data_IF_344123167445
#
_entry.id   IF_344123167445
#
_cell.length_a   1.000
_cell.length_b   1.000
_cell.length_c   1.000
_cell.angle_alpha   90.00
_cell.angle_beta   90.00
_cell.angle_gamma   90.00
#
_symmetry.space_group_name_H-M   'P 1'
#
loop_
_entity.id
_entity.type
_entity.pdbx_description
1 polymer ?
#
# COMPACT_ATOMS: atom_id res chain seq x y z
N UNK A 1 21.97 -8.30 -12.49
CA UNK A 1 20.70 -7.44 -13.20
C UNK A 1 19.63 -8.37 -12.92
N UNK A 2 18.52 -7.98 -12.85
CA UNK A 2 16.89 -8.56 -12.62
C UNK A 2 16.95 -9.70 -13.22
N UNK A 3 16.31 -11.07 -12.58
CA UNK A 3 16.06 -12.13 -13.13
C UNK A 3 14.40 -11.66 -14.03
N UNK A 4 14.42 -11.42 -14.75
CA UNK A 4 13.06 -11.31 -15.83
C UNK A 4 12.29 -12.39 -15.68
N UNK A 5 13.31 -13.46 -16.44
CA UNK A 5 12.71 -14.26 -16.45
C UNK A 5 11.57 -15.41 -15.68
N UNK A 6 11.68 -15.34 -14.25
CA UNK A 6 11.39 -15.33 -13.34
C UNK A 6 9.69 -14.58 -12.99
N UNK A 7 10.11 -13.23 -13.49
CA UNK A 7 8.93 -12.74 -12.95
C UNK A 7 7.61 -12.86 -14.31
N UNK A 8 7.91 -13.50 -15.16
CA UNK A 8 7.18 -13.87 -16.20
C UNK A 8 6.50 -15.29 -16.16
N UNK A 9 7.59 -16.10 -15.10
CA UNK A 9 7.03 -17.64 -14.71
C UNK A 9 6.02 -17.93 -14.31
N UNK A 10 5.15 -19.25 -14.55
CA UNK A 10 4.08 -19.30 -13.90
C UNK A 10 3.84 -19.94 -12.24
N UNK A 11 5.49 -20.39 -12.50
CA UNK A 11 5.93 -20.90 -10.60
C UNK A 11 6.64 -19.91 -10.11
N UNK A 12 6.59 -19.23 -9.27
CA UNK A 12 7.21 -18.26 -8.28
C UNK A 12 8.35 -18.99 -7.54
N UNK A 13 9.50 -18.48 -7.31
CA UNK A 13 10.76 -19.30 -6.89
C UNK A 13 10.19 -19.52 -5.63
N UNK A 14 10.93 -20.43 -4.86
CA UNK A 14 10.91 -20.82 -3.31
C UNK A 14 11.75 -19.35 -2.40
N UNK A 15 12.98 -18.84 -3.00
CA UNK A 15 13.67 -17.89 -2.34
C UNK A 15 13.72 -16.56 -3.09
N UNK A 16 12.92 -15.37 -2.13
CA UNK A 16 13.10 -13.53 -3.13
C UNK A 16 14.41 -13.43 -3.56
N UNK A 17 15.41 -13.76 -3.16
CA UNK A 17 16.87 -13.77 -3.68
C UNK A 17 17.11 -13.97 -5.08
N UNK A 18 16.36 -15.10 -5.49
CA UNK A 18 16.27 -16.05 -7.06
C UNK A 18 15.87 -14.62 -8.33
N UNK A 19 14.96 -13.63 -7.92
CA UNK A 19 14.57 -12.52 -8.68
C UNK A 19 15.71 -11.56 -8.67
N UNK A 20 16.41 -11.76 -7.81
CA UNK A 20 17.99 -11.01 -8.16
C UNK A 20 17.61 -9.54 -7.81
N UNK A 21 16.50 -8.67 -7.42
CA UNK A 21 16.11 -7.62 -7.38
C UNK A 21 16.74 -6.48 -6.10
N UNK A 22 17.94 -7.18 -5.37
CA UNK A 22 18.53 -7.18 -4.49
C UNK A 22 19.90 -7.02 -4.77
N UNK A 23 21.14 -6.33 -4.34
CA UNK A 23 22.10 -6.46 -4.41
C UNK A 23 22.76 -7.14 -3.01
N UNK A 24 22.02 -6.75 -1.80
CA UNK A 24 21.69 -7.36 -0.56
C UNK A 24 20.53 -6.97 -0.15
N UNK A 25 20.01 -8.34 0.16
CA UNK A 25 18.44 -8.02 0.44
C UNK A 25 18.60 -7.77 1.96
N UNK A 26 19.70 -8.37 2.73
CA UNK A 26 19.38 -8.26 4.26
C UNK A 26 19.67 -7.19 4.72
N UNK A 27 20.51 -5.60 3.68
CA UNK A 27 20.62 -4.39 3.83
C UNK A 27 19.19 -3.68 2.97
N UNK A 28 18.77 -4.39 2.48
CA UNK A 28 18.00 -4.05 1.46
C UNK A 28 17.89 -3.10 0.23
N UNK A 29 19.58 -3.47 -0.06
CA UNK A 29 20.13 -2.55 -1.03
C UNK A 29 19.85 -3.02 -2.73
N UNK A 30 19.01 -2.13 -3.44
CA UNK A 30 18.42 -2.59 -4.90
C UNK A 30 19.62 -2.73 -5.60
N UNK A 31 19.47 -3.73 -6.61
CA UNK A 31 20.20 -3.25 -8.02
C UNK A 31 19.79 -2.36 -8.42
N UNK A 32 20.79 -1.48 -9.57
CA UNK A 32 20.55 -0.10 -10.17
C UNK A 32 19.46 -0.16 -11.37
N UNK A 33 18.68 -1.23 -11.43
CA UNK A 33 18.09 -0.95 -12.34
C UNK A 33 16.36 -1.20 -11.57
N UNK A 34 16.39 -1.64 -9.92
CA UNK A 34 15.26 -1.44 -9.25
C UNK A 34 15.53 -0.05 -8.20
N UNK A 35 14.29 0.63 -8.88
CA UNK A 35 13.92 2.15 -8.38
C UNK A 35 13.50 2.23 -7.13
N UNK A 36 14.03 2.92 -6.20
CA UNK A 36 13.26 3.16 -4.69
C UNK A 36 12.22 4.45 -4.82
N UNK A 37 10.65 3.93 -4.47
CA UNK A 37 10.36 4.89 -4.01
C UNK A 37 9.12 5.10 -2.67
N UNK A 38 8.85 6.11 -2.70
CA UNK A 38 7.75 7.08 -1.48
C UNK A 38 6.67 7.23 -1.80
N UNK A 39 5.46 7.01 -0.82
CA UNK A 39 4.67 7.38 -0.98
C UNK A 39 4.03 8.53 -0.46
N UNK A 40 3.45 9.88 -0.71
CA UNK A 40 2.68 10.57 0.18
C UNK A 40 2.32 10.61 1.13
N UNK A 41 1.12 9.84 0.91
CA UNK A 41 0.14 9.32 1.92
C UNK A 41 -0.18 8.03 2.40
N UNK A 42 0.05 7.02 3.13
CA UNK A 42 0.70 5.23 3.16
C UNK A 42 -1.06 4.78 3.70
N UNK A 43 -0.92 3.71 3.27
CA UNK A 43 -1.76 2.64 3.68
C UNK A 43 -1.33 2.21 4.80
N UNK A 44 -2.32 2.61 6.27
CA UNK A 44 -1.63 1.74 7.51
C UNK A 44 -1.66 -0.06 7.39
N UNK A 45 -1.09 -0.05 8.41
CA UNK A 45 -1.08 -1.64 8.37
C UNK A 45 0.14 -1.92 9.65
N UNK A 46 -0.67 -2.15 11.09
CA UNK A 46 0.02 -2.68 12.29
C UNK A 46 0.87 -1.97 12.72
N UNK A 47 1.01 -0.51 12.44
CA UNK A 47 2.22 0.48 12.71
C UNK A 47 3.39 0.13 11.64
N UNK A 48 3.46 -1.24 10.65
CA UNK A 48 4.99 -1.29 10.25
C UNK A 48 5.23 -0.59 9.27
N UNK A 49 6.67 -0.10 9.16
CA UNK A 49 7.35 0.49 8.01
C UNK A 49 7.29 0.16 7.01
N UNK A 50 7.39 0.11 5.76
CA UNK A 50 7.73 -0.42 4.24
C UNK A 50 8.71 0.52 3.76
N UNK A 51 9.16 -0.70 2.80
CA UNK A 51 10.33 -0.03 1.87
C UNK A 51 10.16 -0.41 0.50
N UNK A 52 10.12 0.35 -0.26
CA UNK A 52 9.19 0.48 -1.74
C UNK A 52 10.31 0.58 -3.36
N UNK A 53 10.06 -0.58 -3.88
CA UNK A 53 10.96 -0.24 -5.16
C UNK A 53 9.91 -0.85 -6.19
N UNK A 54 10.28 0.04 -7.22
CA UNK A 54 9.48 -0.87 -8.50
C UNK A 54 10.69 -1.04 -9.97
N UNK A 55 10.68 -1.89 -10.48
CA UNK A 55 11.26 -2.58 -11.74
C UNK A 55 10.53 -2.19 -12.90
N UNK A 56 10.75 -1.75 -14.16
CA UNK A 56 9.64 -1.67 -15.61
C UNK A 56 11.05 -2.56 -16.46
N UNK A 57 11.26 -3.31 -17.03
CA UNK A 57 11.65 -3.72 -18.22
C UNK A 57 12.25 -2.67 -18.95
N UNK A 58 13.67 -2.73 -19.41
CA UNK A 58 14.87 -1.84 -20.26
C UNK A 58 14.23 -1.89 -21.52
N UNK A 59 13.66 -0.59 -22.18
CA UNK A 59 12.93 -0.46 -23.43
C UNK A 59 11.74 0.12 -22.70
N UNK A 60 10.95 -0.43 -22.21
CA UNK A 60 9.39 -0.55 -21.97
C UNK A 60 8.92 0.46 -20.76
N UNK A 61 7.98 1.33 -20.63
CA UNK A 61 7.38 2.20 -19.27
C UNK A 61 6.01 2.50 -19.17
N UNK A 62 6.11 2.77 -17.88
CA UNK A 62 4.92 2.75 -17.99
C UNK A 62 3.66 4.04 -18.25
N UNK A 63 2.51 4.39 -18.20
CA UNK A 63 1.49 5.04 -19.04
C UNK A 63 0.46 5.84 -17.84
N UNK A 64 1.17 6.62 -18.02
CA UNK A 64 0.19 7.45 -16.79
C UNK A 64 -1.30 7.19 -17.03
N UNK A 65 -2.45 7.33 -15.56
CA UNK A 65 -3.49 7.00 -15.65
C UNK A 65 -4.22 8.18 -14.60
N UNK A 66 -4.94 8.74 -14.54
CA UNK A 66 -5.49 10.20 -14.12
C UNK A 66 -5.65 10.19 -12.86
N UNK A 67 -6.68 8.93 -12.53
CA UNK A 67 -7.36 8.45 -11.23
C UNK A 67 -7.12 7.26 -10.73
N UNK A 68 -5.86 6.40 -11.64
CA UNK A 68 -5.18 4.98 -11.11
C UNK A 68 -3.87 5.26 -11.00
N UNK A 69 -3.44 3.85 -10.68
CA UNK A 69 -1.76 3.21 -10.74
C UNK A 69 -1.76 3.90 -12.39
N UNK A 70 -0.27 4.08 -12.58
CA UNK A 70 0.41 4.07 -13.89
C UNK A 70 -0.04 2.39 -14.30
N UNK A 71 0.00 2.69 -15.34
CA UNK A 71 -0.54 1.30 -16.07
C UNK A 71 0.78 0.28 -17.09
N UNK A 72 1.60 0.03 -15.91
CA UNK A 72 3.04 -0.73 -16.07
C UNK A 72 3.05 -2.06 -16.64
N UNK A 73 3.89 -1.93 -17.87
CA UNK A 73 4.16 -3.25 -18.87
C UNK A 73 4.46 -4.32 -17.92
N UNK A 74 4.22 -5.53 -18.89
CA UNK A 74 4.08 -7.19 -18.84
C UNK A 74 5.97 -7.09 -18.39
N UNK A 75 5.89 -7.67 -17.60
CA UNK A 75 7.10 -7.81 -16.69
C UNK A 75 7.97 -7.20 -15.49
N UNK A 76 6.80 -5.43 -15.25
CA UNK A 76 7.01 -4.81 -14.55
C UNK A 76 7.06 -5.86 -12.90
N UNK A 77 7.56 -5.17 -12.05
CA UNK A 77 7.66 -5.76 -10.52
C UNK A 77 7.41 -4.35 -9.73
N UNK A 78 6.49 -4.49 -8.68
CA UNK A 78 6.27 -3.51 -7.61
C UNK A 78 6.98 -4.36 -6.53
N UNK A 79 7.48 -3.93 -5.77
CA UNK A 79 8.56 -4.88 -4.32
C UNK A 79 8.03 -4.25 -2.95
N UNK A 80 7.45 -4.40 -2.19
CA UNK A 80 6.97 -3.65 -1.08
C UNK A 80 8.34 -4.83 0.75
N UNK A 81 8.63 -4.37 1.00
CA UNK A 81 9.01 -5.34 2.19
C UNK A 81 8.50 -3.71 3.78
N UNK A 82 7.90 -4.99 4.73
CA UNK A 82 7.75 -4.75 5.59
C UNK A 82 8.44 -4.72 6.66
N UNK A 83 8.64 -3.59 7.31
CA UNK A 83 9.74 -4.09 8.93
C UNK A 83 8.78 -3.28 10.12
N UNK A 84 9.37 -3.91 11.55
CA UNK A 84 9.89 -2.75 12.48
C UNK A 84 11.07 -2.27 12.93
N UNK A 85 11.46 -0.84 13.09
CA UNK A 85 12.89 -1.18 13.63
C UNK A 85 13.00 -1.46 14.98
N UNK A 86 14.29 -1.39 15.35
CA UNK A 86 14.18 -2.38 16.60
C UNK A 86 13.99 -1.09 17.70
N UNK A 87 14.38 -0.10 17.45
CA UNK A 87 13.96 1.33 18.36
C UNK A 87 13.59 2.64 17.28
N UNK A 88 13.07 3.47 17.62
CA UNK A 88 12.10 4.40 16.66
C UNK A 88 12.95 5.09 16.45
N UNK A 89 13.71 5.64 17.91
CA UNK A 89 14.81 6.77 18.30
C UNK A 89 15.69 6.94 17.61
N UNK A 90 16.74 5.40 17.80
CA UNK A 90 17.61 4.94 17.07
C UNK A 90 17.62 3.81 15.97
N UNK A 91 17.66 4.11 14.34
CA UNK A 91 17.58 3.71 13.55
C UNK A 91 19.03 2.85 13.06
N UNK A 92 19.73 3.18 13.78
CA UNK A 92 20.76 2.88 13.29
C UNK A 92 20.93 1.20 14.70
N UNK A 93 20.28 0.71 15.30
CA UNK A 93 20.22 -0.33 15.62
C UNK A 93 19.53 -1.52 15.06
N UNK A 94 18.81 -0.99 13.53
CA UNK A 94 18.57 -1.77 12.45
C UNK A 94 17.16 -2.04 12.66
N UNK A 95 16.37 -3.28 12.16
CA UNK A 95 15.34 -3.40 11.50
C UNK A 95 14.88 -5.37 11.48
N UNK A 96 13.71 -5.23 11.54
CA UNK A 96 13.28 -6.50 12.09
C UNK A 96 12.86 -6.64 10.44
N UNK A 97 12.93 -7.25 9.73
CA UNK A 97 12.27 -7.64 8.06
C UNK A 97 11.01 -8.42 8.68
N UNK A 98 9.79 -8.30 8.05
CA UNK A 98 8.38 -9.24 8.36
C UNK A 98 8.82 -10.47 7.22
N UNK A 99 7.74 -9.84 5.93
CA UNK A 99 7.89 -9.99 4.30
C UNK A 99 8.16 -9.11 3.39
N UNK A 100 8.44 -9.94 2.38
CA UNK A 100 8.28 -8.97 1.19
C UNK A 100 7.40 -9.16 0.64
N UNK A 101 6.37 -8.26 0.03
CA UNK A 101 5.54 -8.80 -1.34
C UNK A 101 5.95 -8.10 -2.70
N UNK A 102 5.60 -8.92 -3.75
CA UNK A 102 5.42 -9.08 -4.91
C UNK A 102 4.05 -8.31 -5.51
N UNK A 103 4.01 -7.75 -6.60
CA UNK A 103 3.03 -7.79 -7.39
C UNK A 103 4.13 -7.66 -8.94
N UNK A 104 3.77 -8.80 -9.54
CA UNK A 104 4.39 -9.18 -10.76
C UNK A 104 3.49 -9.10 -12.32
N UNK A 105 4.29 -7.99 -13.00
CA UNK A 105 2.97 -7.79 -13.88
C UNK A 105 3.40 -9.21 -15.32
N UNK A 106 2.08 -9.83 -15.49
CA UNK A 106 1.67 -11.06 -16.38
C UNK A 106 1.13 -10.02 -17.81
N UNK A 107 1.05 -11.25 -18.54
CA UNK A 107 0.49 -10.66 -19.85
C UNK A 107 -1.43 -10.63 -19.82
N UNK A 108 -1.70 -11.20 -18.50
CA UNK A 108 -3.38 -11.08 -18.66
C UNK A 108 -3.69 -10.40 -17.05
N UNK A 109 -2.89 -9.67 -16.47
CA UNK A 109 -2.81 -9.06 -15.41
C UNK A 109 -1.62 -8.94 -14.31
N UNK A 110 -1.67 -8.74 -13.02
CA UNK A 110 -0.76 -8.96 -11.66
C UNK A 110 -1.29 -9.87 -11.09
N UNK A 111 0.19 -10.55 -10.85
CA UNK A 111 -0.12 -11.76 -9.72
C UNK A 111 0.87 -10.92 -8.25
N UNK A 112 0.10 -11.30 -7.42
CA UNK A 112 0.66 -11.69 -6.11
C UNK A 112 0.96 -12.34 -5.07
N UNK A 113 2.99 -12.42 -4.90
CA UNK A 113 3.44 -13.40 -3.82
C UNK A 113 4.17 -12.90 -2.70
N UNK A 114 3.89 -13.26 -2.01
CA UNK A 114 4.59 -13.39 -0.21
C UNK A 114 6.07 -13.58 -0.39
N UNK A 115 7.04 -13.35 0.70
CA UNK A 115 7.88 -13.90 0.76
C UNK A 115 8.05 -13.34 2.38
N UNK A 116 8.13 -14.12 3.59
CA UNK A 116 8.61 -13.68 4.96
C UNK A 116 9.85 -14.46 5.11
N UNK A 117 10.45 -13.14 5.71
CA UNK A 117 11.88 -13.37 5.81
C UNK A 117 12.06 -14.31 7.29
N UNK A 118 13.09 -14.95 6.98
CA UNK A 118 13.87 -16.06 8.66
C UNK A 118 14.29 -15.01 9.62
N UNK A 119 14.37 -15.98 10.70
CA UNK A 119 14.95 -15.72 11.90
C UNK A 119 16.59 -15.06 11.79
N UNK A 120 17.27 -15.66 10.82
CA UNK A 120 18.71 -14.78 10.90
C UNK A 120 18.60 -13.37 10.14
N UNK A 121 17.68 -12.88 9.12
CA UNK A 121 17.44 -11.80 8.60
C UNK A 121 18.29 -11.53 7.14
N UNK A 122 19.00 -13.07 6.70
CA UNK A 122 19.48 -13.19 5.45
C UNK A 122 18.75 -14.04 4.41
N UNK A 123 17.41 -14.26 4.08
CA UNK A 123 16.62 -14.89 3.10
C UNK A 123 15.04 -14.29 3.41
N UNK A 124 14.26 -14.72 2.63
CA UNK A 124 13.02 -14.50 2.72
C UNK A 124 12.45 -15.59 2.04
N UNK A 125 11.70 -16.56 2.17
CA UNK A 125 11.21 -17.31 1.48
C UNK A 125 9.23 -17.16 1.46
N UNK A 126 9.37 -17.86 -0.07
CA UNK A 126 7.67 -17.64 -0.12
C UNK A 126 6.83 -18.77 0.98
N UNK A 127 5.57 -17.97 0.89
CA UNK A 127 4.67 -18.33 2.03
C UNK A 127 3.19 -18.42 1.16
N UNK A 128 2.58 -19.74 1.12
CA UNK A 128 1.21 -19.63 0.51
C UNK A 128 -0.04 -19.25 1.81
N UNK A 129 0.31 -20.00 2.53
CA UNK A 129 -0.60 -20.44 3.43
C UNK A 129 -0.70 -19.17 4.43
N UNK A 130 0.09 -18.20 4.87
CA UNK A 130 0.44 -17.12 5.68
C UNK A 130 1.57 -17.53 6.91
N UNK A 131 1.15 -16.51 7.44
CA UNK A 131 2.30 -16.83 8.74
C UNK A 131 1.85 -15.72 9.90
N UNK A 132 2.01 -16.28 11.42
CA UNK A 132 2.06 -14.84 12.29
C UNK A 132 3.24 -14.81 13.02
N UNK A 133 3.68 -13.69 13.06
CA UNK A 133 4.94 -13.30 13.93
C UNK A 133 4.30 -12.54 14.61
N UNK A 134 5.23 -12.69 16.00
CA UNK A 134 5.16 -11.66 16.80
C UNK A 134 6.34 -10.82 16.61
N UNK A 135 6.25 -9.60 17.07
CA UNK A 135 7.03 -8.91 17.01
C UNK A 135 7.46 -7.65 18.09
N UNK A 136 8.62 -7.15 18.22
CA UNK A 136 8.41 -6.18 19.72
C UNK A 136 9.16 -5.71 19.28
N UNK A 137 8.94 -3.86 19.52
CA UNK A 137 10.04 -2.77 18.99
C UNK A 137 9.71 -1.81 20.17
N UNK A 138 10.92 -0.50 20.37
CA UNK A 138 10.67 0.21 21.07
C UNK A 138 10.06 1.46 20.48
N UNK A 139 9.05 2.32 20.74
CA UNK A 139 8.25 3.29 19.93
C UNK A 139 9.08 5.08 20.57
N UNK A 140 8.58 6.13 19.42
CA UNK A 140 9.38 7.67 20.08
C UNK A 140 8.69 7.87 21.23
N UNK A 141 8.19 6.87 21.97
CA UNK A 141 8.29 7.54 23.63
C UNK A 141 9.01 6.68 24.36
N UNK A 142 9.60 5.47 24.03
CA UNK A 142 10.40 4.63 24.47
C UNK A 142 9.53 3.55 24.98
N UNK A 143 8.56 3.50 24.68
CA UNK A 143 7.90 2.18 25.35
C UNK A 143 7.94 0.83 24.49
N UNK A 144 8.13 -0.23 24.69
CA UNK A 144 8.60 -1.22 24.34
C UNK A 144 6.79 -1.59 23.71
N UNK A 145 6.33 -2.39 22.62
CA UNK A 145 5.56 -2.31 21.79
C UNK A 145 4.87 -3.54 21.68
N UNK A 146 4.17 -4.09 21.38
CA UNK A 146 4.44 -5.85 20.92
C UNK A 146 2.89 -5.98 19.65
N UNK A 147 3.59 -7.08 18.48
CA UNK A 147 2.27 -6.87 17.72
C UNK A 147 2.18 -8.36 16.69
N UNK A 148 1.03 -8.86 17.07
CA UNK A 148 1.10 -9.85 16.07
C UNK A 148 0.76 -9.73 14.33
N UNK A 149 1.95 -9.77 13.96
CA UNK A 149 2.04 -9.39 12.39
C UNK A 149 1.21 -10.41 11.71
N UNK A 150 0.35 -10.40 11.13
CA UNK A 150 0.36 -11.15 10.30
C UNK A 150 0.51 -11.23 8.29
N UNK A 151 1.39 -12.49 7.99
CA UNK A 151 1.58 -12.06 6.69
C UNK A 151 0.50 -13.13 6.26
N UNK A 152 -0.44 -12.00 5.36
CA UNK A 152 -1.57 -12.68 4.44
C UNK A 152 -1.36 -13.72 3.36
N UNK A 153 -2.34 -14.58 3.57
CA UNK A 153 -2.31 -15.75 2.15
C UNK A 153 -2.44 -15.00 0.65
N UNK A 154 -2.70 -15.32 -0.17
CA UNK A 154 -2.59 -14.89 -1.43
C UNK A 154 -4.12 -14.47 -1.46
N UNK A 155 -5.15 -15.11 -1.19
CA UNK A 155 -6.46 -14.84 -1.04
C UNK A 155 -6.98 -13.63 -0.11
N UNK A 156 -6.26 -13.11 0.72
CA UNK A 156 -6.73 -11.93 1.85
C UNK A 156 -5.63 -10.92 0.74
N UNK A 157 -4.87 -11.03 -0.26
CA UNK A 157 -4.28 -9.91 -0.89
C UNK A 157 -5.12 -9.73 -2.15
N UNK A 158 -6.09 -10.42 -2.54
CA UNK A 158 -7.08 -9.82 -3.21
C UNK A 158 -8.00 -9.16 -2.50
N UNK A 159 -8.28 -9.14 -1.13
CA UNK A 159 -9.36 -8.68 -0.90
C UNK A 159 -9.33 -7.47 -0.97
N UNK A 160 -8.13 -6.74 -0.82
CA UNK A 160 -7.45 -5.24 -1.09
C UNK A 160 -7.29 -4.54 -2.70
N UNK A 161 -6.56 -6.09 -2.99
CA UNK A 161 -6.00 -5.67 -4.32
C UNK A 161 -7.21 -5.96 -5.54
N UNK A 162 -8.47 -5.83 -5.08
CA UNK A 162 -9.47 -6.29 -6.45
C UNK A 162 -9.76 -4.98 -6.88
N UNK A 163 -9.91 -4.82 -8.32
CA UNK A 163 -10.73 -4.09 -8.88
C UNK A 163 -10.78 -4.37 -10.47
N UNK A 164 -12.57 -4.71 -10.57
CA UNK A 164 -13.12 -5.71 -11.75
C UNK A 164 -12.52 -6.94 -11.48
N UNK A 165 -12.52 -7.60 -10.55
CA UNK A 165 -12.35 -8.64 -10.24
C UNK A 165 -10.78 -9.19 -10.85
N UNK A 166 -9.70 -8.21 -11.12
CA UNK A 166 -8.57 -7.95 -11.34
C UNK A 166 -7.34 -7.71 -10.31
N UNK A 167 -6.45 -8.14 -9.53
CA UNK A 167 -5.18 -8.05 -9.10
C UNK A 167 -5.03 -6.28 -9.61
N UNK A 168 -4.91 -5.68 -8.50
CA UNK A 168 -4.48 -4.06 -8.91
C UNK A 168 -3.70 -3.62 -7.82
N UNK A 169 -2.26 -3.18 -8.41
CA UNK A 169 -1.90 -2.13 -7.29
C UNK A 169 -2.63 -0.79 -7.04
N UNK A 170 -2.16 -0.10 -5.68
CA UNK A 170 -2.69 0.40 -4.78
C UNK A 170 -2.11 1.80 -4.98
N UNK A 171 -0.92 1.52 -4.30
CA UNK A 171 0.22 2.71 -4.07
C UNK A 171 0.90 4.10 -4.93
N UNK A 172 0.92 3.25 -6.13
CA UNK A 172 2.20 3.92 -7.23
C UNK A 172 1.04 5.08 -8.19
N UNK A 173 0.13 5.57 -7.53
CA UNK A 173 -0.47 6.60 -8.48
C UNK A 173 0.60 7.74 -8.68
N UNK A 174 0.40 8.37 -9.67
CA UNK A 174 1.58 10.17 -9.92
C UNK A 174 1.09 10.51 -8.42
N UNK A 175 -0.06 11.22 -8.63
CA UNK A 175 -0.51 12.05 -7.28
C UNK A 175 0.12 12.10 -6.31
N UNK A 176 0.44 10.36 -5.67
CA UNK A 176 0.86 10.19 -4.51
C UNK A 176 2.34 9.89 -4.94
N UNK A 177 2.94 9.70 -5.62
CA UNK A 177 4.33 9.77 -5.76
C UNK A 177 5.02 11.48 -6.35
N UNK A 178 4.28 11.61 -6.17
CA UNK A 178 4.56 13.59 -6.45
C UNK A 178 5.14 14.34 -4.91
N UNK A 179 6.34 13.67 -4.63
CA UNK A 179 7.08 14.34 -4.06
C UNK A 179 8.84 14.03 -4.17
N UNK A 180 9.18 14.95 -3.49
CA UNK A 180 10.90 14.90 -3.22
C UNK A 180 11.39 13.77 -2.36
N UNK A 181 12.75 12.76 -3.35
CA UNK A 181 13.02 11.82 -2.71
C UNK A 181 14.41 11.82 -2.87
N UNK A 182 15.36 11.64 -2.22
CA UNK A 182 16.77 11.27 -2.06
C UNK A 182 17.05 9.76 -2.65
N UNK A 183 17.68 10.04 -3.77
CA UNK A 183 18.36 9.04 -4.54
C UNK A 183 19.69 8.89 -4.72
N UNK A 184 20.51 8.13 -5.19
CA UNK A 184 22.04 8.03 -5.01
C UNK A 184 22.51 9.29 -5.86
N UNK A 185 22.06 10.11 -6.72
CA UNK A 185 22.25 10.95 -7.82
C UNK A 185 22.14 12.64 -7.22
N UNK A 186 21.52 12.33 -6.10
CA UNK A 186 20.86 13.68 -5.18
C UNK A 186 19.27 13.58 -4.88
N UNK A 187 18.57 14.70 -4.93
CA UNK A 187 17.33 15.10 -4.36
C UNK A 187 16.50 15.22 -5.78
N UNK A 188 15.46 14.81 -5.99
CA UNK A 188 14.90 14.92 -6.63
C UNK A 188 13.39 14.76 -6.78
N UNK A 189 12.45 15.29 -7.44
CA UNK A 189 10.83 14.99 -7.18
C UNK A 189 10.71 13.31 -7.73
N UNK A 190 9.77 12.84 -7.53
CA UNK A 190 9.85 11.10 -7.71
C UNK A 190 9.28 11.03 -9.35
N UNK A 191 8.48 11.79 -10.14
CA UNK A 191 8.58 11.88 -11.22
C UNK A 191 8.81 11.95 -12.15
N UNK A 192 9.64 13.33 -12.24
CA UNK A 192 10.66 13.83 -12.75
C UNK A 192 12.15 12.79 -12.95
N UNK A 193 12.16 11.81 -11.71
CA UNK A 193 13.36 11.13 -11.50
C UNK A 193 13.20 10.01 -12.61
N UNK A 194 11.49 9.26 -12.33
CA UNK A 194 11.18 8.63 -12.92
C UNK A 194 11.38 8.82 -14.43
N UNK A 195 10.40 9.64 -15.23
CA UNK A 195 10.69 10.08 -16.41
C UNK A 195 12.21 9.85 -16.93
N UNK A 196 13.31 10.80 -15.86
CA UNK A 196 14.70 10.61 -16.49
C UNK A 196 15.39 9.56 -16.57
N UNK A 197 14.93 8.62 -15.65
CA UNK A 197 15.06 7.28 -16.20
C UNK A 197 14.51 6.20 -16.91
N UNK A 198 13.41 6.65 -17.56
CA UNK A 198 12.68 5.97 -18.78
C UNK A 198 11.27 4.82 -17.81
N UNK A 199 11.52 5.27 -16.52
CA UNK A 199 10.40 4.59 -15.74
C UNK A 199 8.82 4.63 -16.71
N UNK A 200 8.33 5.75 -16.75
CA UNK A 200 7.20 6.49 -17.00
C UNK A 200 7.71 6.98 -18.26
N UNK A 201 6.27 7.48 -19.36
CA UNK A 201 6.55 8.48 -20.57
C UNK A 201 5.80 10.04 -20.17
N UNK A 202 5.29 10.17 -19.04
CA UNK A 202 4.90 11.29 -19.40
C UNK A 202 3.87 11.04 -17.98
N UNK A 203 3.71 12.99 -17.09
CA UNK A 203 2.85 12.81 -16.24
C UNK A 203 1.78 14.44 -16.51
N UNK A 204 0.91 14.88 -16.21
CA UNK A 204 0.83 16.19 -15.83
C UNK A 204 1.42 16.68 -14.79
N UNK A 205 1.85 18.48 -14.91
CA UNK A 205 1.84 18.96 -14.44
C UNK A 205 1.82 19.55 -13.11
N UNK A 206 0.16 19.80 -13.70
CA UNK A 206 -0.75 20.22 -12.15
C UNK A 206 -1.23 19.35 -11.78
N UNK A 207 -1.10 18.13 -11.27
CA UNK A 207 -1.33 17.30 -10.63
C UNK A 207 -1.81 17.47 -9.07
N UNK A 208 -3.02 17.43 -8.44
CA UNK A 208 -3.38 17.66 -7.18
C UNK A 208 -3.25 16.08 -6.61
N UNK A 209 -1.82 16.59 -5.80
CA UNK A 209 -1.42 15.52 -4.33
C UNK A 209 -2.16 15.81 -3.37
N UNK A 210 -2.18 14.56 -2.56
CA UNK A 210 -2.94 14.02 -1.68
C UNK A 210 -1.72 14.89 -0.26
N UNK A 211 -2.05 15.38 0.86
CA UNK A 211 -1.30 15.52 1.76
C UNK A 211 -0.38 14.20 2.70
N UNK A 212 0.43 14.17 3.34
CA UNK A 212 0.57 13.44 4.00
C UNK A 212 -0.68 13.55 5.59
N UNK A 213 -1.05 12.38 5.75
CA UNK A 213 -2.41 12.23 6.62
C UNK A 213 -1.83 12.47 7.66
N UNK A 214 0.04 11.95 8.34
CA UNK A 214 0.61 12.25 9.46
C UNK A 214 1.02 13.72 10.03
N UNK A 215 1.01 14.17 8.98
CA UNK A 215 1.54 15.79 9.01
C UNK A 215 0.50 16.57 9.81
N UNK A 216 0.47 16.50 10.93
CA UNK A 216 -0.28 17.57 11.84
C UNK A 216 -0.28 19.05 11.43
N UNK A 217 0.55 19.60 10.65
CA UNK A 217 0.53 20.64 10.40
C UNK A 217 -0.83 20.78 8.97
N UNK A 218 -0.84 20.22 8.47
CA UNK A 218 -1.82 20.07 7.32
C UNK A 218 -3.24 20.34 7.58
N UNK A 219 -4.14 20.85 6.94
CA UNK A 219 -5.41 21.20 7.24
C UNK A 219 -6.00 19.53 7.94
N UNK A 220 -7.11 19.40 8.84
CA UNK A 220 -7.86 18.14 8.70
C UNK A 220 -8.50 17.20 8.08
N UNK A 221 -9.27 18.32 7.48
CA UNK A 221 -9.92 17.61 6.09
C UNK A 221 -9.18 17.32 4.90
N UNK A 222 -8.30 17.60 4.44
CA UNK A 222 -7.23 17.29 3.68
C UNK A 222 -6.43 15.68 3.98
N UNK A 223 -6.25 15.88 5.71
CA UNK A 223 -5.51 14.75 6.35
C UNK A 223 -6.76 13.96 6.04
N UNK A 224 -7.86 13.78 6.18
CA UNK A 224 -8.55 12.97 6.53
C UNK A 224 -9.22 12.52 4.93
N UNK A 225 -9.18 13.42 3.91
CA UNK A 225 -9.32 12.83 2.46
C UNK A 225 -8.07 11.23 2.13
N UNK A 226 -7.05 12.64 2.55
CA UNK A 226 -5.94 11.63 1.79
C UNK A 226 -5.92 10.21 3.11
N UNK A 227 -6.17 10.53 3.94
CA UNK A 227 -6.42 9.10 4.41
C UNK A 227 -7.29 8.28 3.98
N UNK A 228 -8.78 8.82 3.49
CA UNK A 228 -9.84 7.61 3.39
C UNK A 228 -9.73 7.13 1.81
N UNK A 229 -8.84 8.02 1.07
CA UNK A 229 -8.44 7.94 -0.36
C UNK A 229 -7.27 6.41 -0.57
N UNK A 230 -6.23 6.13 0.38
CA UNK A 230 -5.18 5.53 0.57
C UNK A 230 -5.36 4.05 1.24
N UNK A 231 -6.56 4.33 2.28
CA UNK A 231 -7.12 3.44 3.30
C UNK A 231 -8.55 2.74 2.91
N UNK A 232 -8.84 2.92 2.09
CA UNK A 232 -10.53 2.38 1.71
C UNK A 232 -10.74 3.06 0.60
N UNK A 233 -10.46 3.94 -0.38
CA UNK A 233 -10.73 4.15 -1.65
C UNK A 233 -10.71 3.21 -2.54
N UNK A 234 -9.94 2.25 -2.55
CA UNK A 234 -9.50 1.15 -3.21
C UNK A 234 -10.61 0.01 -3.08
N UNK A 235 -11.41 -0.48 -2.10
CA UNK A 235 -12.46 -0.67 -1.93
C UNK A 235 -13.76 -0.34 -2.36
N UNK A 236 -13.64 0.96 -1.66
CA UNK A 236 -14.80 2.01 -1.68
C UNK A 236 -14.85 2.92 -3.09
N UNK A 237 -15.00 2.66 -3.88
CA UNK A 237 -14.90 3.05 -4.99
C UNK A 237 -15.45 2.25 -6.07
N UNK A 238 -15.99 3.02 -7.42
CA UNK A 238 -17.05 2.72 -8.45
C UNK A 238 -16.50 1.02 -9.01
N UNK A 239 -14.97 0.61 -9.01
CA UNK A 239 -14.61 -0.60 -9.35
C UNK A 239 -14.06 -1.36 -8.30
N UNK A 240 -14.09 -0.82 -7.19
CA UNK A 240 -13.71 -1.80 -6.15
C UNK A 240 -14.80 -2.82 -5.12
N UNK A 241 -14.52 -3.77 -4.87
CA UNK A 241 -15.04 -4.56 -3.87
C UNK A 241 -16.44 -4.21 -3.42
N UNK A 242 -16.55 -3.01 -2.68
CA UNK A 242 -17.48 -2.41 -2.10
C UNK A 242 -18.48 -1.37 -3.08
N UNK A 243 -18.36 -1.52 -4.41
CA UNK A 243 -19.22 -0.60 -5.03
C UNK A 243 -20.31 -0.39 -4.87
N UNK A 244 -21.02 -1.75 -4.89
CA UNK A 244 -22.47 -1.26 -4.67
C UNK A 244 -22.85 -1.09 -3.24
N UNK A 245 -22.37 -0.01 -2.66
CA UNK A 245 -22.42 0.26 -1.14
C UNK A 245 -22.81 1.77 -1.38
N UNK A 246 -22.24 2.60 -2.99
CA UNK A 246 -21.82 3.59 -2.86
C UNK A 246 -21.66 5.20 -2.28
N UNK A 247 -20.28 4.37 -1.42
CA UNK A 247 -19.59 4.82 -0.67
C UNK A 247 -18.41 5.06 -1.38
N UNK A 248 -17.52 5.80 -1.82
CA UNK A 248 -16.70 6.20 -2.91
C UNK A 248 -15.72 7.37 -1.87
N UNK A 249 -14.81 6.93 -1.45
CA UNK A 249 -13.88 7.46 -0.54
C UNK A 249 -12.76 7.77 -1.44
N UNK A 250 -12.58 7.63 -2.73
CA UNK A 250 -10.95 8.70 -3.75
C UNK A 250 -10.93 9.73 -3.42
N UNK A 251 -9.74 10.17 -3.05
CA UNK A 251 -9.65 11.60 -3.65
C UNK A 251 -10.27 12.81 -3.95
N UNK A 252 -10.72 12.55 -5.22
CA UNK A 252 -11.52 13.51 -6.68
C UNK A 252 -12.79 13.22 -5.96
N UNK A 253 -13.28 12.41 -5.09
CA UNK A 253 -14.82 12.57 -4.77
C UNK A 253 -15.28 13.49 -4.05
N UNK A 254 -16.24 14.16 -5.01
CA UNK A 254 -16.70 15.46 -4.37
C UNK A 254 -18.48 15.84 -3.90
N UNK A 255 -18.88 14.62 -4.27
CA UNK A 255 -20.80 14.77 -4.11
C UNK A 255 -20.70 13.97 -2.14
N UNK A 256 -21.15 14.83 -1.40
CA UNK A 256 -21.40 14.77 -0.53
C UNK A 256 -21.98 12.92 -0.02
N UNK A 257 -22.82 12.89 -0.68
CA UNK A 257 -23.49 11.71 -0.56
C UNK A 257 -22.82 10.31 -0.96
N UNK A 258 -21.73 10.25 -1.44
CA UNK A 258 -20.84 9.43 -1.97
C UNK A 258 -19.72 9.69 -1.04
N UNK A 259 -19.71 10.52 -0.37
CA UNK A 259 -18.45 11.08 1.07
C UNK A 259 -18.96 9.97 2.10
N UNK A 260 -20.54 9.23 1.97
CA UNK A 260 -21.32 9.11 3.40
C UNK A 260 -22.02 10.14 3.94
N UNK A 261 -22.09 11.52 3.63
CA UNK A 261 -22.53 12.54 4.49
C UNK A 261 -24.04 12.36 4.58
N UNK A 262 -24.54 12.23 5.80
CA UNK A 262 -25.77 11.68 5.75
C UNK A 262 -26.57 10.12 5.15
N UNK A 263 -25.74 9.48 4.21
CA UNK A 263 -26.02 8.44 3.45
C UNK A 263 -26.46 7.84 4.37
N UNK A 264 -27.64 7.06 4.32
CA UNK A 264 -28.34 5.39 4.55
C UNK A 264 -26.86 4.40 4.18
N UNK A 265 -26.35 3.23 5.11
CA UNK A 265 -25.85 2.25 4.61
C UNK A 265 -26.46 1.27 3.91
N UNK A 266 -26.11 0.72 3.22
CA UNK A 266 -26.62 -0.63 2.18
C UNK A 266 -26.39 -1.58 2.89
N UNK A 267 -26.48 -2.55 2.99
CA UNK A 267 -26.14 -4.59 3.21
C UNK A 267 -25.16 -4.20 4.36
N UNK A 268 -25.04 -3.50 5.49
CA UNK A 268 -24.39 -3.43 6.70
C UNK A 268 -24.58 -4.59 7.74
N UNK A 269 -25.79 -4.64 7.76
CA UNK A 269 -26.64 -5.44 9.14
C UNK A 269 -25.91 -5.14 10.67
N UNK A 270 -25.27 -5.73 11.26
CA UNK A 270 -25.37 -5.11 12.46
C UNK A 270 -23.85 -4.39 12.58
N UNK A 271 -22.89 -4.52 11.35
CA UNK A 271 -21.69 -3.61 10.69
C UNK A 271 -22.72 -2.16 11.18
N UNK A 272 -23.90 -1.65 11.05
CA UNK A 272 -24.02 -0.22 11.32
C UNK A 272 -24.20 0.71 12.96
N UNK A 273 -24.16 -0.90 14.05
CA UNK A 273 -23.94 -0.31 15.42
C UNK A 273 -25.68 0.23 15.70
N UNK A 274 -26.72 0.08 15.13
CA UNK A 274 -27.99 0.62 15.13
C UNK A 274 -28.09 2.32 14.58
N UNK A 275 -26.89 2.87 14.03
CA UNK A 275 -26.81 4.17 13.88
C UNK A 275 -27.46 4.13 12.48
N UNK A 276 -27.77 5.24 12.20
CA UNK A 276 -28.57 5.86 10.56
C UNK A 276 -27.62 6.17 9.40
N UNK A 277 -26.55 6.45 9.20
CA UNK A 277 -25.99 7.19 8.41
C UNK A 277 -24.38 6.86 8.44
N UNK A 278 -23.70 6.73 7.31
CA UNK A 278 -22.59 6.62 6.87
C UNK A 278 -21.47 7.85 8.07
N UNK A 279 -22.10 8.81 7.67
CA UNK A 279 -21.08 10.17 8.21
C UNK A 279 -22.28 11.20 8.87
N UNK A 280 -22.18 11.44 9.78
CA UNK A 280 -23.22 12.28 10.98
C UNK A 280 -22.02 13.56 11.05
N UNK A 281 -22.14 15.01 10.31
CA UNK A 281 -21.49 16.33 10.14
C UNK A 281 -21.11 16.73 11.84
N UNK A 282 -20.12 16.91 12.63
CA UNK A 282 -19.70 17.22 13.93
C UNK A 282 -20.75 16.19 15.35
N UNK A 283 -21.23 15.20 14.88
CA UNK A 283 -21.74 13.91 15.60
C UNK A 283 -20.92 13.06 15.23
N UNK A 284 -19.71 12.57 15.51
CA UNK A 284 -18.53 11.40 15.38
C UNK A 284 -19.30 9.85 15.71
N UNK A 285 -19.61 10.17 16.94
CA UNK A 285 -20.49 9.23 17.14
C UNK A 285 -21.56 8.46 16.77
N UNK A 286 -22.25 9.40 15.99
CA UNK A 286 -23.76 8.98 15.32
C UNK A 286 -23.02 8.31 13.82
N UNK A 287 -21.71 8.39 13.43
CA UNK A 287 -21.33 8.01 12.61
C UNK A 287 -21.38 6.27 12.31
N UNK A 288 -21.17 6.18 11.25
CA UNK A 288 -21.16 4.19 11.45
C UNK A 288 -19.94 3.89 10.44
N UNK A 289 -19.42 4.60 9.74
CA UNK A 289 -17.78 5.13 9.52
C UNK A 289 -16.86 4.86 10.85
N UNK A 290 -17.06 5.76 11.79
CA UNK A 290 -16.28 5.74 13.10
C UNK A 290 -16.38 4.29 14.07
N UNK A 291 -17.64 4.28 14.21
CA UNK A 291 -18.47 2.96 14.65
C UNK A 291 -17.90 1.87 13.98
N UNK A 292 -17.52 1.53 12.74
CA UNK A 292 -16.64 1.11 12.29
C UNK A 292 -15.06 0.99 12.34
N UNK A 293 -14.42 1.77 12.14
CA UNK A 293 -13.51 1.81 12.25
C UNK A 293 -12.85 1.13 13.57
N UNK A 294 -13.25 1.71 14.70
CA UNK A 294 -13.00 1.56 16.14
C UNK A 294 -13.12 0.08 16.62
N UNK A 295 -14.48 -0.35 15.28
CA UNK A 295 -14.69 -1.49 16.11
C UNK A 295 -13.70 -2.95 16.24
N UNK A 296 -13.96 -3.79 16.76
CA UNK A 296 -12.42 -5.26 17.12
C UNK A 296 -13.29 -6.41 16.95
N UNK A 297 -14.22 -6.17 16.28
CA UNK A 297 -15.37 -7.32 16.45
C UNK A 297 -14.82 -7.77 14.24
N UNK A 298 -14.32 -8.68 14.14
CA UNK A 298 -14.37 -9.16 12.67
C UNK A 298 -16.25 -8.92 12.11
N UNK A 299 -16.77 -8.89 12.31
CA UNK A 299 -18.11 -8.95 11.44
C UNK A 299 -18.35 -7.26 11.79
N UNK A 300 -18.08 -6.32 12.14
CA UNK A 300 -18.12 -5.11 12.16
C UNK A 300 -17.19 -4.09 11.52
N UNK A 301 -15.72 -4.79 11.84
CA UNK A 301 -14.87 -3.72 11.87
C UNK A 301 -14.30 -3.58 10.28
N UNK A 302 -13.91 -2.30 10.13
CA UNK A 302 -13.41 -1.60 9.06
C UNK A 302 -11.59 -1.20 8.48
N UNK A 303 -10.94 -1.27 7.97
CA UNK A 303 -10.80 -2.39 6.91
C UNK A 303 -11.38 -4.54 7.47
N UNK A 304 -11.91 -4.86 6.43
CA UNK A 304 -12.22 -6.25 7.27
C UNK A 304 -10.90 -6.70 7.59
N UNK A 305 -9.68 -6.35 6.44
CA UNK A 305 -8.44 -7.55 6.95
C UNK A 305 -7.24 -6.12 6.50
N UNK A 306 -5.87 -6.75 7.01
CA UNK A 306 -5.10 -5.88 6.51
C UNK A 306 -4.71 -4.74 8.28
N UNK A 307 -5.17 -4.89 9.14
CA UNK A 307 -5.40 -3.96 10.31
C UNK A 307 -4.47 -4.89 11.35
#
# INVERSE_FOLDING_TARGET
>A
AVNHELILSEEFPAKLSDFNFFKDASAQIPHDEVIPYELISTLFSDYSYKQRWVYVPKGKKAEYQENWVFNFPTGSALIKTFYYPVDERNPELGKNLLETRLLLKKDDGWEAVSYAWNKEQNEAFKKIAGKTINVSWTDFMGEERDVRYRVPNVNQCKECHDADDKISPIGPKARNINKDLTFKEGEFNQLTYWMNRQIIDDYPLDLVSPVDWTDENKDINDRVRSYLDVNCGHCHSPTGNANSTGLYLHLNETRDIHLGVFKKPVATGRGSGGLKYSIVPGEPEKSILLHRMISMDPGVMMPESGR
#
